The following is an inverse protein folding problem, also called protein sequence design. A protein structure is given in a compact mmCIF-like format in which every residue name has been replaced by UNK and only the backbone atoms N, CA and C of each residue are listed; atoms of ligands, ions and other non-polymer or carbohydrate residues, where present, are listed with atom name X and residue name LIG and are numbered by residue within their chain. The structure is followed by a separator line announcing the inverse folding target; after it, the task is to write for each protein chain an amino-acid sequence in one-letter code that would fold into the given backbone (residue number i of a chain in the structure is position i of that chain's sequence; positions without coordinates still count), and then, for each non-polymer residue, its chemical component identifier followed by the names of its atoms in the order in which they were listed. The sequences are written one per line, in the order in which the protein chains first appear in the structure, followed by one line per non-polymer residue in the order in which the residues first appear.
data_IF_269186079516
#
_entry.id   IF_269186079516
#
_cell.length_a   1.000
_cell.length_b   1.000
_cell.length_c   1.000
_cell.angle_alpha   90.00
_cell.angle_beta   90.00
_cell.angle_gamma   90.00
#
_symmetry.space_group_name_H-M   'P 1'
#
loop_
_entity.id
_entity.type
_entity.pdbx_description
1 polymer ?
#
# COMPACT_ATOMS: atom_id res chain seq x y z
N UNK A 1 -26.80 -22.79 -1.09
CA UNK A 1 -26.02 -21.69 0.67
C UNK A 1 -27.15 -21.25 1.04
N UNK A 2 -27.83 -21.62 1.87
CA UNK A 2 -29.01 -21.37 2.90
C UNK A 2 -29.02 -20.56 3.60
N UNK A 3 -29.46 -19.26 3.66
CA UNK A 3 -29.12 -17.93 4.60
C UNK A 3 -28.94 -18.54 5.74
N UNK A 4 -29.31 -19.23 6.61
CA UNK A 4 -28.56 -20.12 7.89
C UNK A 4 -27.43 -19.76 7.84
N UNK A 5 -26.69 -20.59 6.59
CA UNK A 5 -24.93 -21.09 6.72
C UNK A 5 -24.40 -19.69 6.29
N UNK A 6 -24.91 -18.84 5.81
CA UNK A 6 -24.51 -17.48 4.99
C UNK A 6 -24.11 -17.18 6.71
N UNK A 7 -25.41 -16.89 7.31
CA UNK A 7 -25.07 -15.81 8.90
C UNK A 7 -23.76 -16.62 9.59
N UNK A 8 -24.38 -17.83 9.31
CA UNK A 8 -22.78 -18.56 10.55
C UNK A 8 -21.64 -18.59 9.88
N UNK A 9 -21.77 -18.41 9.17
CA UNK A 9 -20.03 -18.09 7.80
C UNK A 9 -19.84 -16.54 8.65
N UNK A 10 -20.35 -15.94 8.21
CA UNK A 10 -20.39 -13.95 8.75
C UNK A 10 -19.90 -14.02 9.98
N UNK A 11 -20.58 -14.69 11.09
CA UNK A 11 -20.40 -14.42 12.34
C UNK A 11 -19.14 -15.25 12.53
N UNK A 12 -18.87 -15.75 12.40
CA UNK A 12 -17.15 -17.23 12.35
C UNK A 12 -16.51 -16.43 11.98
N UNK A 13 -16.27 -15.78 10.64
CA UNK A 13 -15.48 -14.92 9.86
C UNK A 13 -15.09 -13.87 10.44
N UNK A 14 -16.27 -13.04 11.07
CA UNK A 14 -16.62 -11.68 12.00
C UNK A 14 -15.53 -11.88 13.19
N UNK A 15 -16.31 -13.11 13.91
CA UNK A 15 -15.65 -13.62 15.29
C UNK A 15 -14.30 -13.81 15.41
N UNK A 16 -13.91 -14.32 14.31
CA UNK A 16 -12.10 -14.79 14.35
C UNK A 16 -11.59 -13.74 13.98
N UNK A 17 -12.24 -13.09 12.68
CA UNK A 17 -11.01 -11.74 12.78
C UNK A 17 -11.04 -10.36 13.54
N UNK A 18 -11.88 -10.88 14.52
CA UNK A 18 -12.03 -9.44 15.81
C UNK A 18 -11.02 -10.14 16.93
N UNK A 19 -11.30 -11.70 16.83
CA UNK A 19 -10.06 -11.86 18.13
C UNK A 19 -8.84 -12.11 17.21
N UNK A 20 -8.32 -12.42 16.12
CA UNK A 20 -7.01 -12.25 16.25
C UNK A 20 -6.57 -10.82 15.63
N UNK A 21 -7.09 -9.82 15.11
CA UNK A 21 -7.02 -8.53 15.38
C UNK A 21 -6.96 -7.91 16.76
N UNK A 22 -7.86 -7.89 17.80
CA UNK A 22 -8.06 -6.69 19.09
C UNK A 22 -6.93 -8.10 20.06
N UNK A 23 -6.85 -9.27 20.34
CA UNK A 23 -6.00 -9.80 20.85
C UNK A 23 -4.11 -9.12 21.10
N UNK A 24 -3.68 -8.62 19.80
CA UNK A 24 -2.72 -8.38 19.49
C UNK A 24 -2.78 -6.67 19.93
N UNK A 25 -3.97 -5.68 19.61
CA UNK A 25 -3.97 -4.33 20.09
C UNK A 25 -4.33 -3.96 21.10
N UNK A 26 -5.06 -5.25 22.01
CA UNK A 26 -5.02 -4.98 23.14
C UNK A 26 -4.10 -5.49 24.68
N UNK A 27 -2.72 -6.51 24.11
CA UNK A 27 -1.54 -6.72 24.48
C UNK A 27 -1.07 -5.79 24.39
N UNK A 28 -0.51 -5.11 23.36
CA UNK A 28 0.59 -3.93 23.15
C UNK A 28 -0.07 -2.87 23.73
N UNK A 29 -1.92 -2.58 23.83
CA UNK A 29 -1.66 -1.51 25.46
C UNK A 29 -1.41 -1.66 26.84
N UNK A 30 -0.52 -2.91 27.40
CA UNK A 30 -0.99 -3.30 28.43
C UNK A 30 0.38 -3.26 29.07
N UNK A 31 1.15 -3.01 28.07
CA UNK A 31 3.10 -2.86 28.71
C UNK A 31 4.11 -2.09 28.15
N UNK A 32 3.83 -1.15 27.84
CA UNK A 32 4.49 -0.29 27.21
C UNK A 32 5.02 0.92 27.70
N UNK A 33 5.71 0.45 29.14
CA UNK A 33 6.60 1.35 30.10
C UNK A 33 8.03 1.70 29.36
N UNK A 34 8.34 1.23 28.36
CA UNK A 34 9.66 1.17 27.63
C UNK A 34 9.81 2.05 26.32
N UNK A 35 10.83 3.39 26.26
CA UNK A 35 10.80 3.78 25.08
C UNK A 35 11.08 2.84 23.61
N UNK A 36 11.41 1.55 23.76
CA UNK A 36 12.56 0.69 23.04
C UNK A 36 11.30 -0.08 22.46
N UNK A 37 10.14 -0.66 23.07
CA UNK A 37 9.11 -1.53 22.33
C UNK A 37 7.96 -0.46 21.94
N UNK A 38 7.74 0.81 21.78
CA UNK A 38 7.07 1.53 21.49
C UNK A 38 7.23 2.37 20.33
N UNK A 39 9.01 2.36 20.22
CA UNK A 39 9.70 3.11 18.39
C UNK A 39 9.59 1.47 17.20
N UNK A 40 10.05 0.57 18.08
CA UNK A 40 9.87 -0.48 17.39
C UNK A 40 8.64 -1.11 16.62
N UNK A 41 7.39 -0.87 17.53
CA UNK A 41 5.91 -1.48 16.56
C UNK A 41 5.70 -0.26 16.17
N UNK A 42 5.97 0.82 16.50
CA UNK A 42 5.13 2.28 15.82
C UNK A 42 6.07 1.87 14.28
N UNK A 43 7.03 1.46 13.98
CA UNK A 43 7.70 1.40 12.58
C UNK A 43 7.40 0.16 11.76
N UNK A 44 7.26 -0.68 12.63
CA UNK A 44 6.76 -2.26 11.65
C UNK A 44 5.77 -1.93 10.86
N UNK A 45 4.47 -1.65 11.44
CA UNK A 45 3.59 -1.79 10.05
C UNK A 45 4.04 -0.32 9.03
N UNK A 46 4.30 0.57 9.31
CA UNK A 46 4.34 1.18 8.09
C UNK A 46 6.25 0.78 7.53
N UNK A 47 6.55 0.10 7.88
CA UNK A 47 7.75 -0.67 7.27
C UNK A 47 7.59 -2.17 6.36
N UNK A 48 6.59 -2.12 6.75
CA UNK A 48 5.95 -3.93 6.69
C UNK A 48 5.27 -3.40 5.12
N UNK A 49 4.33 -1.86 5.68
CA UNK A 49 3.38 -1.56 4.28
C UNK A 49 4.04 -0.95 2.95
N UNK A 50 5.15 -0.36 3.69
CA UNK A 50 6.29 0.14 2.63
C UNK A 50 7.08 -0.90 1.80
N UNK A 51 7.29 -2.06 2.68
CA UNK A 51 8.18 -3.61 1.95
C UNK A 51 7.00 -4.15 1.04
N UNK A 52 5.56 -3.87 1.00
CA UNK A 52 4.65 -4.22 0.60
C UNK A 52 4.38 -3.87 -1.67
N UNK A 53 4.28 -2.13 -0.99
CA UNK A 53 4.10 -1.53 -1.89
C UNK A 53 5.27 -1.42 -2.46
N UNK A 54 6.50 -0.84 -2.62
CA UNK A 54 7.63 -0.89 -3.01
C UNK A 54 7.64 -2.18 -4.41
N UNK A 55 7.33 -2.94 -3.98
CA UNK A 55 7.81 -4.66 -5.00
C UNK A 55 6.65 -3.77 -5.92
N UNK A 56 5.17 -4.19 -5.51
CA UNK A 56 3.91 -3.90 -6.13
C UNK A 56 4.30 -2.76 -7.36
N UNK A 57 4.65 -1.36 -6.48
CA UNK A 57 4.92 -0.58 -8.05
C UNK A 57 5.55 -0.88 -9.02
N UNK A 58 6.49 -1.56 -8.73
CA UNK A 58 7.69 -1.81 -9.66
C UNK A 58 7.02 -3.35 -10.79
N UNK A 59 6.63 -4.20 -9.76
CA UNK A 59 5.65 -5.10 -10.52
C UNK A 59 4.59 -4.84 -11.53
N UNK A 60 3.76 -3.49 -11.22
CA UNK A 60 2.47 -3.24 -11.55
C UNK A 60 3.18 -2.98 -12.95
N UNK A 61 4.40 -2.47 -13.36
CA UNK A 61 4.53 -1.80 -14.95
C UNK A 61 5.69 -2.75 -15.67
N UNK A 62 4.98 -3.02 -16.67
CA UNK A 62 6.03 -4.35 -17.74
C UNK A 62 7.25 -3.70 -18.13
N UNK A 63 7.51 -2.12 -17.68
CA UNK A 63 8.68 -1.63 -17.79
C UNK A 63 9.22 -0.64 -16.68
N UNK A 64 10.41 -1.54 -15.95
CA UNK A 64 11.39 -1.39 -15.30
C UNK A 64 11.69 0.51 -15.25
N UNK A 65 12.06 1.06 -16.40
CA UNK A 65 12.44 2.24 -16.75
C UNK A 65 10.92 3.24 -15.98
N UNK A 66 9.79 2.76 -16.44
CA UNK A 66 8.76 4.00 -16.65
C UNK A 66 8.33 3.33 -14.82
N UNK A 67 8.54 2.89 -14.01
CA UNK A 67 8.35 2.35 -12.51
C UNK A 67 9.51 3.42 -11.87
N UNK A 68 10.49 3.82 -12.02
CA UNK A 68 11.32 4.57 -11.24
C UNK A 68 11.16 5.38 -11.80
N UNK A 69 10.90 6.11 -12.71
CA UNK A 69 10.50 7.90 -12.93
C UNK A 69 9.03 8.22 -12.53
N UNK A 70 8.26 6.84 -12.17
CA UNK A 70 6.72 7.28 -11.57
C UNK A 70 6.97 7.53 -10.49
N UNK A 71 7.93 6.72 -9.42
CA UNK A 71 8.55 6.65 -8.11
C UNK A 71 9.26 8.06 -7.57
N UNK A 72 9.44 9.01 -8.75
CA UNK A 72 10.36 10.01 -8.52
C UNK A 72 9.38 11.19 -8.81
N UNK A 73 8.57 10.87 -9.33
CA UNK A 73 7.46 11.78 -9.79
C UNK A 73 6.51 12.15 -8.38
N UNK A 74 6.39 10.31 -8.20
CA UNK A 74 4.90 10.15 -7.12
C UNK A 74 5.92 11.07 -5.83
N UNK A 75 7.40 10.57 -5.49
CA UNK A 75 8.48 11.06 -4.18
C UNK A 75 8.09 12.52 -4.41
N UNK A 76 8.42 13.34 -5.42
CA UNK A 76 8.63 14.99 -5.63
C UNK A 76 7.11 15.74 -5.48
N UNK A 77 6.12 14.74 -6.05
CA UNK A 77 4.62 15.18 -5.87
C UNK A 77 3.73 14.96 -4.48
N UNK A 78 4.37 14.18 -3.41
CA UNK A 78 4.36 13.50 -1.92
C UNK A 78 4.70 14.90 -0.98
N UNK A 79 6.46 15.34 -1.19
CA UNK A 79 7.06 16.38 -0.68
C UNK A 79 6.24 17.63 -0.73
N UNK A 80 5.46 17.91 -1.31
CA UNK A 80 4.62 19.38 -1.56
C UNK A 80 3.77 18.90 -0.67
N UNK A 81 3.31 17.97 0.23
CA UNK A 81 2.75 17.80 0.83
C UNK A 81 0.74 18.04 0.62
N UNK A 82 0.96 17.34 -0.81
CA UNK A 82 -0.43 17.38 -1.21
C UNK A 82 -0.91 15.99 -0.95
N UNK A 83 -2.33 16.20 -1.02
CA UNK A 83 -3.15 14.90 -0.26
C UNK A 83 -3.19 13.57 -1.49
N UNK A 84 -3.29 12.33 -0.94
CA UNK A 84 -2.96 11.04 -1.80
C UNK A 84 -3.52 11.23 -3.16
N UNK A 85 -4.63 11.40 -3.27
CA UNK A 85 -5.03 11.36 -4.72
C UNK A 85 -4.48 11.99 -5.52
N UNK A 86 -4.07 13.27 -5.21
CA UNK A 86 -3.40 14.37 -5.96
C UNK A 86 -1.76 13.85 -6.38
N UNK A 87 -1.10 13.12 -5.79
CA UNK A 87 0.21 12.44 -5.85
C UNK A 87 -0.26 11.17 -6.85
N UNK A 88 -1.64 10.64 -6.52
CA UNK A 88 -1.89 9.56 -7.48
C UNK A 88 -2.54 9.45 -8.97
N UNK A 89 -3.12 10.88 -9.19
CA UNK A 89 -2.76 11.50 -10.27
C UNK A 89 -1.56 11.95 -10.93
N UNK A 90 -0.80 12.20 -10.19
CA UNK A 90 0.41 13.04 -10.85
C UNK A 90 1.19 12.09 -11.36
N UNK A 91 1.32 10.81 -10.65
CA UNK A 91 2.11 9.52 -10.34
C UNK A 91 1.61 9.05 -12.04
N UNK A 92 -0.22 8.24 -12.02
CA UNK A 92 -0.05 8.12 -13.35
C UNK A 92 -0.28 8.78 -14.61
N UNK A 93 -0.39 9.99 -14.73
CA UNK A 93 -0.07 11.16 -15.65
C UNK A 93 1.28 11.10 -15.93
N UNK A 94 2.57 11.18 -15.08
CA UNK A 94 3.51 10.94 -15.55
C UNK A 94 3.65 9.55 -16.38
N UNK A 95 3.31 8.31 -15.90
CA UNK A 95 3.16 7.18 -16.28
C UNK A 95 2.75 7.03 -17.57
N UNK A 96 1.66 7.66 -18.02
CA UNK A 96 0.80 7.29 -19.19
C UNK A 96 1.86 8.62 -20.21
N UNK A 97 2.05 9.72 -19.99
CA UNK A 97 2.85 10.64 -20.34
C UNK A 97 4.29 9.93 -21.16
N UNK A 98 4.71 8.96 -20.21
CA UNK A 98 6.19 8.78 -20.55
C UNK A 98 5.51 7.36 -21.29
N UNK A 99 5.38 5.95 -21.10
CA UNK A 99 4.97 4.96 -21.92
C UNK A 99 4.20 5.80 -23.17
N UNK A 100 3.13 6.83 -23.26
CA UNK A 100 2.74 7.07 -24.47
C UNK A 100 3.40 7.60 -25.58
N UNK A 101 4.48 8.74 -25.01
CA UNK A 101 6.10 9.08 -25.53
C UNK A 101 6.76 8.16 -26.36
N UNK A 102 7.19 6.73 -25.37
CA UNK A 102 8.27 5.55 -25.77
C UNK A 102 7.07 5.09 -26.76
N UNK A 103 5.46 4.69 -26.40
CA UNK A 103 5.18 3.72 -27.80
C UNK A 103 4.96 4.35 -29.14
N UNK A 104 4.68 5.86 -28.94
CA UNK A 104 4.88 6.66 -30.07
C UNK A 104 6.22 7.02 -31.14
N UNK A 105 7.41 6.26 -30.23
CA UNK A 105 8.77 5.94 -30.99
C UNK A 105 9.05 4.86 -31.16
N UNK A 106 8.35 3.73 -30.57
CA UNK A 106 8.46 2.67 -30.98
C UNK A 106 7.35 2.13 -32.20
N UNK A 107 6.93 2.58 -32.75
CA UNK A 107 5.84 2.40 -33.98
C UNK A 107 6.78 2.45 -35.05
N UNK A 108 7.84 2.92 -35.27
CA UNK A 108 9.05 2.92 -36.54
C UNK A 108 10.09 1.36 -36.33
N UNK A 109 9.45 0.28 -36.44
CA UNK A 109 10.27 -0.49 -37.29
C UNK A 109 8.78 -1.70 -36.70
#
# INVERSE_FOLDING_TARGET
MNWRDFFLYLLTMAGVTYLLRTIPFILLRKQLKSEFWNSFLSYIPFTVLAAMTVPAMFYATDNRLSGIAAFFAAAAAAILGRGLVIVACAATAAVLFMDGWRYFMRGKT
#
